data_IF_201808830722
#
_entry.id   IF_201808830722
#
_cell.length_a   1.000
_cell.length_b   1.000
_cell.length_c   1.000
_cell.angle_alpha   90.00
_cell.angle_beta   90.00
_cell.angle_gamma   90.00
#
_symmetry.space_group_name_H-M   'P 1'
#
loop_
_entity.id
_entity.type
_entity.pdbx_description
1 polymer ?
#
# COMPACT_ATOMS: atom_id res chain seq x y z
N UNK A 1 -28.07 -8.97 7.14
CA UNK A 1 -28.20 -9.06 5.71
C UNK A 1 -27.76 -7.51 4.55
N UNK A 2 -28.92 -6.73 4.96
CA UNK A 2 -28.29 -5.77 3.95
C UNK A 2 -27.34 -4.96 4.39
N UNK A 3 -27.36 -4.65 5.64
CA UNK A 3 -26.67 -3.62 6.70
C UNK A 3 -25.13 -4.04 6.08
N UNK A 4 -25.15 -5.31 6.51
CA UNK A 4 -23.43 -6.11 6.35
C UNK A 4 -23.11 -5.87 4.98
N UNK A 5 -24.12 -6.02 4.01
CA UNK A 5 -23.33 -5.90 2.60
C UNK A 5 -23.00 -4.56 2.15
N UNK A 6 -23.54 -4.02 2.99
CA UNK A 6 -23.53 -2.56 2.36
C UNK A 6 -21.73 -1.94 2.97
N UNK A 7 -22.12 -2.70 4.48
CA UNK A 7 -20.87 -2.31 4.95
C UNK A 7 -19.21 -2.77 5.04
N UNK A 8 -19.43 -4.18 4.35
CA UNK A 8 -18.34 -5.03 3.51
C UNK A 8 -18.08 -4.32 2.17
N UNK A 9 -18.91 -3.48 1.26
CA UNK A 9 -18.57 -2.99 0.34
C UNK A 9 -17.99 -1.30 1.09
N UNK A 10 -18.47 -0.53 1.56
CA UNK A 10 -17.46 0.36 1.68
C UNK A 10 -16.33 0.30 2.12
N UNK A 11 -16.08 -1.25 2.99
CA UNK A 11 -14.51 -1.75 3.74
C UNK A 11 -13.60 -1.38 2.27
N UNK A 12 -14.56 -2.48 1.13
CA UNK A 12 -13.19 -2.80 0.41
C UNK A 12 -12.97 -1.40 -1.09
N UNK A 13 -14.03 -0.40 -0.85
CA UNK A 13 -13.76 1.01 -1.70
C UNK A 13 -12.89 1.58 -0.71
N UNK A 14 -12.95 1.83 0.23
CA UNK A 14 -11.81 2.26 0.82
C UNK A 14 -10.61 1.55 1.24
N UNK A 15 -10.58 -0.35 1.18
CA UNK A 15 -8.90 -0.66 0.83
C UNK A 15 -8.44 -0.50 -0.64
N UNK A 16 -9.46 -0.17 -1.81
CA UNK A 16 -8.74 -0.07 -3.05
C UNK A 16 -8.88 1.74 -3.20
N UNK A 17 -9.35 2.15 -2.48
CA UNK A 17 -8.58 4.42 -2.45
C UNK A 17 -7.46 3.85 -2.14
N UNK A 18 -6.97 2.97 -0.82
CA UNK A 18 -5.47 3.31 -0.16
C UNK A 18 -4.79 2.77 -1.02
N UNK A 19 -4.60 1.81 -1.65
CA UNK A 19 -3.79 1.10 -2.84
C UNK A 19 -3.69 2.12 -3.67
N UNK A 20 -4.57 2.20 -4.45
CA UNK A 20 -4.45 3.22 -5.43
C UNK A 20 -3.72 5.10 -5.40
N UNK A 21 -3.89 4.99 -3.84
CA UNK A 21 -3.16 6.29 -3.61
C UNK A 21 -1.92 6.00 -3.05
N UNK A 22 -0.92 4.77 -2.39
CA UNK A 22 0.27 4.17 -2.21
C UNK A 22 0.93 3.87 -3.56
N UNK A 23 0.15 3.36 -4.49
CA UNK A 23 0.53 3.12 -6.31
C UNK A 23 0.74 4.69 -6.54
N UNK A 24 0.13 5.54 -6.68
CA UNK A 24 0.19 6.99 -7.30
C UNK A 24 1.42 7.81 -6.82
N UNK A 25 1.53 7.51 -5.25
CA UNK A 25 2.84 8.01 -4.60
C UNK A 25 4.23 7.42 -5.45
N UNK A 26 4.26 6.27 -4.92
CA UNK A 26 5.51 5.70 -6.23
C UNK A 26 5.35 6.00 -6.89
N UNK A 27 4.32 5.80 -8.02
CA UNK A 27 4.68 6.29 -9.65
C UNK A 27 5.19 7.88 -9.48
N UNK A 28 4.63 8.79 -8.85
CA UNK A 28 5.02 10.54 -8.71
C UNK A 28 6.27 10.10 -8.05
N UNK A 29 7.13 9.45 -6.99
CA UNK A 29 8.69 9.49 -7.26
C UNK A 29 9.39 8.47 -7.68
N UNK A 30 8.54 7.95 -8.99
CA UNK A 30 9.42 7.20 -9.91
C UNK A 30 9.28 8.50 -11.18
N UNK A 31 8.33 9.35 -11.37
CA UNK A 31 8.22 10.45 -12.33
C UNK A 31 9.23 11.90 -11.92
N UNK A 32 9.47 11.64 -10.90
CA UNK A 32 10.43 12.81 -10.40
C UNK A 32 12.14 12.42 -10.06
N UNK A 33 12.24 10.79 -10.89
CA UNK A 33 13.60 10.67 -10.90
C UNK A 33 13.94 10.09 -9.25
N UNK A 34 13.16 9.39 -8.00
CA UNK A 34 13.82 9.21 -7.18
C UNK A 34 14.10 8.10 -7.27
N UNK A 35 15.41 7.68 -6.87
CA UNK A 35 16.03 6.28 -6.71
C UNK A 35 15.39 5.33 -6.24
N UNK A 36 15.12 3.77 -7.05
CA UNK A 36 14.47 3.13 -6.20
C UNK A 36 14.68 2.50 -5.05
N UNK A 37 16.23 2.82 -4.47
CA UNK A 37 16.81 2.36 -2.78
C UNK A 37 16.02 3.06 -1.91
N UNK A 38 15.63 4.69 -2.45
CA UNK A 38 14.88 5.33 -1.61
C UNK A 38 13.32 5.14 -1.54
N UNK A 39 13.02 4.30 -3.06
CA UNK A 39 11.58 4.45 -3.12
C UNK A 39 11.65 2.86 -2.35
N UNK A 40 12.21 1.64 -2.36
CA UNK A 40 12.13 0.89 -1.02
C UNK A 40 12.49 0.97 0.46
N UNK A 41 13.06 2.10 0.84
CA UNK A 41 13.64 2.47 2.28
C UNK A 41 12.29 3.23 2.55
N UNK A 42 11.28 3.80 1.64
CA UNK A 42 9.86 4.38 1.79
C UNK A 42 8.93 3.05 2.58
N UNK A 43 8.99 2.15 1.41
CA UNK A 43 7.96 1.08 1.27
C UNK A 43 8.48 0.17 2.88
N UNK A 44 9.59 -0.24 3.24
CA UNK A 44 10.04 -0.49 4.40
C UNK A 44 9.55 0.47 6.04
N UNK A 45 9.76 1.84 5.31
CA UNK A 45 9.04 2.87 6.62
C UNK A 45 7.69 2.20 7.15
N UNK A 46 7.05 2.55 5.62
CA UNK A 46 5.53 2.40 5.40
C UNK A 46 5.20 0.91 6.57
N UNK A 47 5.69 0.18 6.07
CA UNK A 47 5.37 -1.52 6.56
C UNK A 47 5.81 -1.49 8.01
N UNK A 48 6.67 -1.17 8.71
CA UNK A 48 7.33 -1.02 9.75
C UNK A 48 5.83 0.24 10.85
N UNK A 49 5.59 1.31 9.98
CA UNK A 49 4.50 1.72 10.67
C UNK A 49 3.29 1.50 11.11
N UNK A 50 3.16 0.46 9.79
CA UNK A 50 1.63 -0.51 9.56
C UNK A 50 1.33 -1.28 10.52
N UNK A 51 3.24 -2.22 11.00
CA UNK A 51 3.12 -3.00 11.79
C UNK A 51 2.88 -2.85 13.38
N UNK A 52 3.22 -1.54 13.68
CA UNK A 52 3.04 -0.45 15.06
C UNK A 52 1.47 -0.51 15.22
N UNK A 53 0.75 0.10 14.05
CA UNK A 53 -0.25 1.01 14.08
C UNK A 53 -1.57 -0.05 14.02
N UNK A 54 -1.84 -1.22 13.17
CA UNK A 54 -2.34 -2.25 12.34
C UNK A 54 -2.17 -3.36 13.01
N UNK A 55 -3.25 -4.28 13.48
CA UNK A 55 -3.49 -5.38 13.64
C UNK A 55 -4.66 -6.13 13.19
N UNK A 56 -4.10 -7.28 12.78
CA UNK A 56 -5.42 -8.58 12.21
C UNK A 56 -5.48 -8.35 10.90
N UNK A 57 -6.78 -8.71 10.20
CA UNK A 57 -6.70 -8.44 8.76
C UNK A 57 -6.52 -7.07 8.31
N UNK A 58 -6.91 -5.46 8.77
CA UNK A 58 -6.03 -4.59 7.93
C UNK A 58 -4.85 -4.73 7.90
N UNK A 59 -3.85 -5.05 8.72
CA UNK A 59 -2.57 -5.41 9.02
C UNK A 59 -1.96 -5.88 7.89
N UNK A 60 -2.30 -7.41 7.32
CA UNK A 60 -2.28 -7.97 6.10
C UNK A 60 -2.67 -7.19 4.74
N UNK A 61 -3.71 -6.87 4.53
CA UNK A 61 -4.17 -6.13 3.37
C UNK A 61 -3.18 -5.13 3.38
N UNK A 62 -2.48 -4.53 4.14
CA UNK A 62 -1.56 -3.57 3.78
C UNK A 62 -0.62 -4.06 3.27
N UNK A 63 -0.11 -5.34 4.12
CA UNK A 63 1.48 -5.70 3.65
C UNK A 63 1.42 -6.15 1.85
N UNK A 64 0.18 -6.78 1.63
CA UNK A 64 -0.24 -7.17 0.49
C UNK A 64 0.09 -6.12 -0.44
N UNK A 65 -0.46 -5.02 -0.18
CA UNK A 65 -0.09 -3.94 -1.20
C UNK A 65 1.21 -3.77 -1.21
N UNK A 66 1.49 -3.31 -0.33
CA UNK A 66 3.30 -2.60 -0.07
C UNK A 66 4.21 -4.15 -0.93
N UNK A 67 3.32 -5.02 -0.66
CA UNK A 67 4.54 -6.26 -1.80
C UNK A 67 4.09 -6.36 -3.15
N UNK A 68 2.45 -6.03 -3.55
CA UNK A 68 2.47 -5.76 -5.04
C UNK A 68 3.05 -4.47 -5.27
N UNK A 69 3.07 -3.17 -4.82
CA UNK A 69 3.81 -2.06 -5.26
C UNK A 69 5.41 -2.26 -5.47
N UNK A 70 5.74 -2.95 -4.38
CA UNK A 70 7.17 -2.92 -4.58
C UNK A 70 7.56 -3.71 -5.21
N UNK A 71 6.76 -4.48 -5.79
CA UNK A 71 6.86 -5.60 -7.66
C UNK A 71 7.04 -4.63 -8.65
N UNK A 72 6.25 -3.43 -8.72
CA UNK A 72 6.51 -2.85 -9.89
C UNK A 72 7.59 -1.55 -9.84
N UNK A 73 8.27 -1.54 -8.63
CA UNK A 73 9.33 -0.88 -8.90
C UNK A 73 10.68 -2.21 -8.85
N UNK A 74 11.27 -1.58 -10.28
CA UNK A 74 12.56 -2.92 -10.74
C UNK A 74 13.70 -2.33 -9.85
N UNK A 75 14.37 -3.74 -9.22
CA UNK A 75 15.32 -3.57 -8.77
C UNK A 75 16.50 -3.32 -9.51
N UNK A 76 17.05 -1.76 -9.08
CA UNK A 76 18.16 -1.56 -10.36
C UNK A 76 19.21 -2.73 -10.36
N UNK A 77 19.31 -3.35 -10.90
CA UNK A 77 20.54 -4.32 -11.29
C UNK A 77 22.02 -2.84 -11.90
#
# INVERSE_FOLDING_TARGET
>A
MAKDKKARAETHVTVMALANMLAAIVDAMRDVGVPNDIIHDFLDRLTALNSVSLSGMPAAIMGDFVDVIRGTVADND
#
